data_IF_439694909258
#
_entry.id   IF_439694909258
#
_cell.length_a   1.000
_cell.length_b   1.000
_cell.length_c   1.000
_cell.angle_alpha   90.00
_cell.angle_beta   90.00
_cell.angle_gamma   90.00
#
_symmetry.space_group_name_H-M   'P 1'
#
loop_
_entity.id
_entity.type
_entity.pdbx_description
1 polymer ?
#
# COMPACT_ATOMS: atom_id res chain seq x y z
N UNK A 1 -11.35 -6.35 2.84
CA UNK A 1 -10.52 -5.87 2.26
C UNK A 1 -10.16 -6.64 1.04
N UNK A 2 -9.81 -5.88 0.12
CA UNK A 2 -9.86 -6.48 -1.45
C UNK A 2 -8.74 -7.03 -2.25
N UNK A 3 -7.88 -7.58 -2.35
CA UNK A 3 -6.77 -8.11 -2.99
C UNK A 3 -7.09 -7.64 -4.58
N UNK A 4 -6.11 -6.88 -4.36
CA UNK A 4 -5.86 -6.05 -5.92
C UNK A 4 -4.24 -6.09 -6.50
N UNK A 5 -3.96 -5.82 -7.96
CA UNK A 5 -2.91 -5.67 -8.56
C UNK A 5 -1.78 -4.33 -7.79
N UNK A 6 -0.43 -4.56 -7.43
CA UNK A 6 0.50 -3.49 -7.00
C UNK A 6 0.14 -2.28 -7.36
N UNK A 7 0.38 -2.14 -8.67
CA UNK A 7 0.21 -0.91 -9.68
C UNK A 7 -1.08 -0.62 -9.80
N UNK A 8 -2.20 -0.93 -9.50
CA UNK A 8 -3.51 -0.42 -9.52
C UNK A 8 -3.79 0.55 -8.26
N UNK A 9 -2.92 -0.64 -7.03
CA UNK A 9 -3.25 0.12 -5.40
C UNK A 9 -2.43 1.16 -5.36
N UNK A 10 -1.60 1.54 -5.92
CA UNK A 10 -0.36 2.64 -5.94
C UNK A 10 -1.32 3.84 -6.67
N UNK A 11 -1.51 3.32 -7.73
CA UNK A 11 -2.76 4.39 -8.87
C UNK A 11 -3.76 5.02 -8.11
N UNK A 12 -4.72 3.94 -7.24
CA UNK A 12 -5.98 4.48 -6.01
C UNK A 12 -5.35 5.38 -5.24
N UNK A 13 -4.20 5.25 -4.68
CA UNK A 13 -2.96 5.79 -3.53
C UNK A 13 -2.94 7.65 -3.60
N UNK A 14 -2.18 7.46 -4.99
CA UNK A 14 -2.06 8.97 -6.20
C UNK A 14 -3.26 9.62 -6.18
N UNK A 15 -4.41 8.95 -6.32
CA UNK A 15 -5.78 9.59 -6.76
C UNK A 15 -6.19 10.19 -5.63
N UNK A 16 -5.62 10.11 -4.32
CA UNK A 16 -6.18 10.78 -2.73
C UNK A 16 -5.18 11.63 -2.49
N UNK A 17 -6.27 12.59 -2.21
CA UNK A 17 -6.38 14.17 -1.75
C UNK A 17 -6.24 14.34 -0.26
N UNK A 18 -7.33 13.48 0.17
CA UNK A 18 -7.21 13.35 2.01
C UNK A 18 -8.23 12.61 2.35
N UNK A 19 -7.70 12.29 3.83
CA UNK A 19 -8.31 10.56 4.22
C UNK A 19 -7.82 9.22 4.39
N UNK A 20 -6.70 9.36 3.52
CA UNK A 20 -6.16 8.14 3.25
C UNK A 20 -4.86 7.42 3.85
N UNK A 21 -4.72 6.43 3.89
CA UNK A 21 -3.62 5.93 4.53
C UNK A 21 -2.82 4.81 3.81
N UNK A 22 -1.74 3.99 4.26
CA UNK A 22 -1.34 2.97 3.95
C UNK A 22 -0.44 2.51 4.63
N UNK A 23 -0.21 0.91 4.66
CA UNK A 23 1.11 0.47 5.43
C UNK A 23 1.34 -0.59 4.63
N UNK A 24 2.59 -1.17 5.45
CA UNK A 24 3.25 -1.97 4.45
C UNK A 24 4.26 -2.75 5.47
N UNK A 25 3.70 -4.03 5.07
CA UNK A 25 3.66 -5.39 6.36
C UNK A 25 5.13 -6.42 5.69
N UNK A 26 6.06 -5.97 6.50
CA UNK A 26 6.88 -7.20 6.00
C UNK A 26 6.60 -8.65 6.37
N UNK A 27 7.23 -10.04 6.02
CA UNK A 27 6.68 -11.41 6.05
C UNK A 27 7.18 -11.49 7.30
N UNK A 28 8.17 -10.62 8.64
CA UNK A 28 8.19 -10.73 9.52
C UNK A 28 7.36 -9.93 11.17
N UNK A 29 6.67 -9.20 9.86
CA UNK A 29 6.00 -8.46 10.92
C UNK A 29 4.63 -8.80 11.56
N UNK A 30 4.20 -9.23 12.90
CA UNK A 30 3.66 -9.96 13.59
C UNK A 30 2.33 -9.81 13.57
N UNK A 31 1.91 -8.23 12.78
CA UNK A 31 0.75 -7.89 12.18
C UNK A 31 -0.29 -8.72 11.08
N UNK A 32 1.42 -8.99 9.93
CA UNK A 32 1.29 -9.30 8.67
C UNK A 32 0.61 -11.09 8.99
N UNK A 33 -0.36 -11.33 8.55
CA UNK A 33 -0.86 -12.83 8.11
C UNK A 33 -0.46 -13.50 7.14
N UNK A 34 0.68 -13.39 6.60
CA UNK A 34 1.14 -14.13 5.27
C UNK A 34 2.60 -13.95 5.20
N UNK A 35 3.07 -14.52 4.80
CA UNK A 35 4.87 -14.83 4.42
C UNK A 35 5.51 -13.75 3.53
N UNK A 36 4.19 -12.88 2.84
CA UNK A 36 4.59 -12.06 1.70
C UNK A 36 5.03 -10.76 2.30
N UNK A 37 5.22 -9.81 1.09
CA UNK A 37 5.47 -8.30 1.39
C UNK A 37 3.60 -8.02 1.27
N UNK A 38 3.27 -7.45 2.16
CA UNK A 38 1.84 -6.45 2.03
C UNK A 38 1.78 -5.17 2.13
N UNK A 39 0.87 -4.50 0.96
CA UNK A 39 0.82 -3.11 1.01
C UNK A 39 -0.63 -3.06 1.10
N UNK A 40 -1.54 -2.41 2.16
CA UNK A 40 -2.95 -2.09 2.31
C UNK A 40 -2.61 -0.57 2.40
N UNK A 41 -3.77 -0.35 1.82
CA UNK A 41 -4.78 0.67 0.93
C UNK A 41 -5.96 1.25 2.07
N UNK A 42 -5.82 1.92 2.72
CA UNK A 42 -7.51 2.00 3.27
C UNK A 42 -7.69 3.65 2.68
N UNK A 43 -8.72 3.90 2.21
CA UNK A 43 -9.43 5.21 1.54
C UNK A 43 -10.91 5.00 2.46
N UNK A 44 -11.47 6.29 1.88
CA UNK A 44 -12.93 6.69 2.50
C UNK A 44 -13.55 5.64 1.66
N UNK A 45 -13.34 5.08 0.31
CA UNK A 45 -14.27 4.52 -0.24
C UNK A 45 -14.22 2.82 0.04
N UNK A 46 -12.92 2.42 0.17
CA UNK A 46 -12.79 1.73 1.00
C UNK A 46 -11.32 0.79 1.35
N UNK A 47 -10.83 -0.36 2.10
CA UNK A 47 -9.89 -0.94 2.02
C UNK A 47 -9.23 -2.32 1.21
N UNK A 48 -7.87 -1.73 0.59
CA UNK A 48 -7.41 -2.38 -0.72
C UNK A 48 -6.27 -3.12 -0.17
N UNK A 49 -5.54 -4.13 -0.47
CA UNK A 49 -4.51 -4.93 -0.75
C UNK A 49 -3.72 -5.33 -1.63
N UNK A 50 -2.63 -5.47 -1.40
CA UNK A 50 -1.55 -6.35 -2.66
C UNK A 50 -0.29 -7.38 -1.70
N UNK A 51 -0.32 -8.49 -2.14
CA UNK A 51 0.52 -9.21 -1.32
C UNK A 51 2.02 -9.73 -2.53
N UNK A 52 3.16 -9.92 -2.40
CA UNK A 52 4.24 -10.16 -3.31
C UNK A 52 5.70 -10.73 -2.34
N UNK A 53 6.27 -11.23 -3.62
CA UNK A 53 7.36 -11.84 -3.06
C UNK A 53 8.61 -11.21 -2.45
N UNK A 54 8.46 -9.46 -3.04
CA UNK A 54 9.31 -9.04 -3.17
C UNK A 54 9.08 -7.67 -2.46
N UNK A 55 10.20 -7.01 -1.86
CA UNK A 55 10.01 -5.78 -1.19
C UNK A 55 9.89 -4.39 -2.30
N UNK A 56 8.47 -4.17 -2.86
CA UNK A 56 8.34 -3.04 -3.97
C UNK A 56 9.04 -1.49 -3.45
N UNK A 57 10.08 -1.43 -3.34
CA UNK A 57 10.87 -0.03 -3.75
C UNK A 57 10.47 0.96 -4.07
N UNK A 58 9.95 0.82 -5.72
CA UNK A 58 9.28 2.05 -6.41
C UNK A 58 7.85 2.20 -5.98
N UNK A 59 7.07 1.49 -6.22
CA UNK A 59 5.70 1.75 -5.44
C UNK A 59 5.64 2.65 -4.32
N UNK A 60 6.35 2.15 -2.97
CA UNK A 60 6.34 1.99 -1.61
C UNK A 60 7.03 3.82 -2.13
N UNK A 61 8.07 4.00 -2.21
CA UNK A 61 8.49 5.66 -2.93
C UNK A 61 7.11 6.36 -3.11
N UNK A 62 6.51 5.86 -4.84
CA UNK A 62 5.54 7.04 -5.14
C UNK A 62 4.32 7.40 -3.79
N UNK A 63 4.07 6.29 -3.02
CA UNK A 63 3.11 6.03 -1.98
C UNK A 63 3.28 7.23 -1.14
N UNK A 64 4.97 6.72 -0.23
CA UNK A 64 5.64 7.45 0.25
C UNK A 64 5.69 9.36 0.51
N UNK A 65 6.12 9.27 -0.89
CA UNK A 65 6.21 10.88 -1.71
C UNK A 65 4.84 11.56 -1.48
N UNK A 66 3.79 11.20 -2.16
CA UNK A 66 2.72 11.37 -2.31
C UNK A 66 1.97 11.71 -0.84
N UNK A 67 1.84 10.63 0.18
CA UNK A 67 1.40 11.00 1.68
C UNK A 67 1.64 11.78 1.92
N UNK A 68 3.58 12.03 2.00
CA UNK A 68 4.16 13.15 2.53
C UNK A 68 4.14 14.23 2.12
N UNK A 69 3.78 14.26 1.34
CA UNK A 69 3.78 15.62 -0.10
C UNK A 69 5.41 15.89 -0.42
N UNK A 70 5.88 15.07 -0.37
CA UNK A 70 7.32 15.15 -1.07
C UNK A 70 7.16 15.28 -2.81
N UNK A 71 8.21 16.25 -3.28
CA UNK A 71 8.49 15.88 -4.69
C UNK A 71 9.85 15.56 -5.40
#
# INVERSE_FOLDING_TARGET
>A
MKEIELDKLVEIGLAQDTDWHFHFLTPDCIFNDSPLYKVILETKEGKFSSSMSHKPLEQLKKLENHFYGRK
#
